data_IF_329149086030
#
_entry.id   IF_329149086030
#
_cell.length_a   1.000
_cell.length_b   1.000
_cell.length_c   1.000
_cell.angle_alpha   90.00
_cell.angle_beta   90.00
_cell.angle_gamma   90.00
#
_symmetry.space_group_name_H-M   'P 1'
#
loop_
_entity.id
_entity.type
_entity.pdbx_description
1 polymer ?
#
# COMPACT_ATOMS: atom_id res chain seq x y z
N UNK A 1 -3.13 -16.52 -2.29
CA UNK A 1 -2.68 -15.49 -3.40
C UNK A 1 -3.89 -14.38 -2.99
N UNK A 2 -3.71 -13.46 -2.62
CA UNK A 2 -4.59 -11.89 -1.99
C UNK A 2 -5.40 -11.39 -3.18
N UNK A 3 -6.58 -10.93 -3.52
CA UNK A 3 -7.12 -10.32 -4.65
C UNK A 3 -6.39 -7.96 -3.96
N UNK A 4 -6.14 -7.32 -5.09
CA UNK A 4 -5.68 -6.31 -5.07
C UNK A 4 -6.38 -5.14 -5.28
N UNK A 5 -6.91 -4.46 -4.61
CA UNK A 5 -7.66 -3.35 -5.31
C UNK A 5 -7.30 -2.02 -5.03
N UNK A 6 -6.89 -1.26 -5.88
CA UNK A 6 -6.43 -0.24 -6.06
C UNK A 6 -6.99 0.73 -6.09
N UNK A 7 -7.54 1.80 -4.47
CA UNK A 7 -8.44 2.90 -4.55
C UNK A 7 -7.81 4.13 -5.73
N UNK A 8 -8.73 4.70 -6.14
CA UNK A 8 -8.55 5.70 -7.23
C UNK A 8 -7.18 6.49 -6.74
N UNK A 9 -7.11 6.70 -5.40
CA UNK A 9 -6.50 7.83 -5.00
C UNK A 9 -4.99 7.61 -4.66
N UNK A 10 -4.64 6.19 -4.66
CA UNK A 10 -3.74 4.90 -5.00
C UNK A 10 -2.71 5.21 -6.73
N UNK A 11 -3.94 5.27 -7.68
CA UNK A 11 -3.43 4.73 -8.75
C UNK A 11 -2.66 6.28 -9.19
N UNK A 12 -3.76 6.89 -8.53
CA UNK A 12 -3.76 8.79 -9.06
C UNK A 12 -2.11 9.05 -8.19
N UNK A 13 -1.61 8.77 -7.37
CA UNK A 13 -0.32 9.02 -6.71
C UNK A 13 0.92 8.48 -7.62
N UNK A 14 0.50 6.89 -8.09
CA UNK A 14 1.17 6.17 -9.34
C UNK A 14 1.38 6.92 -10.02
N UNK A 15 0.40 7.44 -10.74
CA UNK A 15 0.50 7.73 -12.03
C UNK A 15 1.49 9.61 -11.86
N UNK A 16 1.83 9.90 -11.12
CA UNK A 16 2.10 10.99 -10.81
C UNK A 16 4.16 11.03 -10.45
N UNK A 17 4.21 9.41 -10.03
CA UNK A 17 5.42 9.10 -9.70
C UNK A 17 5.97 8.75 -11.42
N UNK A 18 7.63 8.43 -10.98
CA UNK A 18 8.19 8.02 -12.67
C UNK A 18 8.33 6.84 -12.65
N UNK A 19 8.09 6.81 -13.92
CA UNK A 19 7.28 5.28 -14.34
C UNK A 19 8.35 3.54 -13.87
N UNK A 20 9.77 4.22 -13.35
CA UNK A 20 10.25 3.31 -12.78
C UNK A 20 10.34 3.21 -11.36
N UNK A 21 9.32 4.14 -10.59
CA UNK A 21 9.46 3.98 -9.64
C UNK A 21 7.89 4.03 -8.99
N UNK A 22 7.05 3.71 -9.64
CA UNK A 22 5.66 3.24 -10.03
C UNK A 22 5.76 1.65 -10.02
N UNK A 23 6.42 1.44 -11.73
CA UNK A 23 6.57 0.02 -11.54
C UNK A 23 7.13 -0.83 -10.41
N UNK A 24 8.78 -0.28 -10.05
CA UNK A 24 8.69 -1.09 -8.93
C UNK A 24 7.83 -1.19 -6.90
N UNK A 25 7.05 0.00 -7.31
CA UNK A 25 5.98 -0.33 -5.76
C UNK A 25 4.91 -0.72 -6.99
N UNK A 26 4.75 -1.30 -7.77
CA UNK A 26 3.59 -1.76 -8.36
C UNK A 26 3.96 -3.85 -8.67
N UNK A 27 5.32 -4.10 -8.78
CA UNK A 27 5.78 -5.13 -8.75
C UNK A 27 6.20 -5.77 -7.37
N UNK A 28 6.49 -4.46 -6.33
CA UNK A 28 6.38 -5.69 -4.89
C UNK A 28 4.65 -6.06 -5.00
N UNK A 29 4.17 -5.56 -4.88
CA UNK A 29 2.96 -5.65 -4.11
C UNK A 29 2.50 -6.76 -5.20
N UNK A 30 2.35 -7.18 -5.98
CA UNK A 30 1.79 -8.29 -7.03
C UNK A 30 2.50 -9.14 -7.10
N UNK A 31 4.07 -9.00 -6.97
CA UNK A 31 4.72 -10.91 -6.79
C UNK A 31 4.99 -10.78 -5.33
N UNK A 32 5.18 -10.06 -4.49
CA UNK A 32 5.73 -10.29 -2.95
C UNK A 32 4.55 -10.48 -2.21
N UNK A 33 4.05 -9.09 -1.98
CA UNK A 33 3.11 -8.69 -0.62
C UNK A 33 1.64 -9.45 -1.10
N UNK A 34 1.08 -9.34 -2.06
CA UNK A 34 0.20 -10.38 -2.73
C UNK A 34 0.27 -11.97 -1.70
N UNK A 35 1.13 -12.72 -1.86
CA UNK A 35 1.37 -13.79 -1.56
C UNK A 35 1.23 -14.04 -0.05
N UNK A 36 2.03 -13.17 0.87
CA UNK A 36 1.64 -13.03 2.04
C UNK A 36 1.55 -12.12 3.07
N UNK A 37 0.06 -10.85 2.63
CA UNK A 37 -0.02 -10.11 2.78
C UNK A 37 0.31 -9.69 4.21
N UNK A 38 -0.31 -10.73 5.78
CA UNK A 38 0.13 -10.73 6.85
C UNK A 38 1.45 -10.18 7.10
N UNK A 39 2.26 -10.45 6.85
CA UNK A 39 3.77 -10.52 6.45
C UNK A 39 4.48 -9.25 6.53
N UNK A 40 4.01 -8.40 5.70
CA UNK A 40 3.68 -6.90 5.37
C UNK A 40 3.09 -5.43 6.39
N UNK A 41 1.82 -6.33 6.58
CA UNK A 41 1.29 -5.59 7.33
C UNK A 41 1.90 -4.70 9.13
N UNK A 42 1.65 -3.24 8.52
CA UNK A 42 1.85 -2.82 10.23
C UNK A 42 0.98 -1.91 11.09
N UNK A 43 0.71 -2.16 11.61
CA UNK A 43 -0.54 -1.47 12.76
C UNK A 43 -0.29 0.02 12.71
N UNK A 44 -1.67 0.71 12.28
CA UNK A 44 -1.45 2.33 12.51
C UNK A 44 -1.88 2.30 13.65
N UNK A 45 -1.39 2.97 14.64
CA UNK A 45 -1.71 3.27 16.02
C UNK A 45 -3.24 4.55 15.88
N UNK A 46 -3.94 4.27 16.55
CA UNK A 46 -5.17 5.57 16.65
C UNK A 46 -6.07 6.10 15.43
N UNK A 47 -5.57 5.17 14.67
CA UNK A 47 -6.31 5.59 13.38
C UNK A 47 -6.93 4.26 12.37
N UNK A 48 -6.87 2.95 13.27
CA UNK A 48 -7.46 1.93 12.58
C UNK A 48 -6.99 1.26 10.94
N UNK A 49 -6.35 0.26 10.95
CA UNK A 49 -6.32 -0.18 9.63
C UNK A 49 -4.71 -0.08 9.41
N UNK A 50 -3.85 -0.38 8.14
CA UNK A 50 -2.81 -0.87 8.17
C UNK A 50 -1.79 -0.01 7.39
N UNK A 51 -0.48 -0.18 7.21
CA UNK A 51 0.27 0.25 6.55
C UNK A 51 1.26 -0.80 6.06
N UNK A 52 1.75 -0.31 4.72
CA UNK A 52 2.95 -1.38 4.51
C UNK A 52 3.76 -0.31 3.68
N UNK A 53 5.43 -0.85 4.28
CA UNK A 53 6.04 -0.27 3.34
C UNK A 53 6.87 -0.75 2.15
N UNK A 54 7.20 -0.03 1.38
CA UNK A 54 7.71 -0.10 0.14
C UNK A 54 8.57 0.81 -0.54
N UNK A 55 10.00 0.63 -0.25
CA UNK A 55 11.07 1.20 -0.08
C UNK A 55 10.96 2.64 0.32
N UNK A 56 10.87 3.88 -0.05
CA UNK A 56 10.85 5.37 0.45
C UNK A 56 8.95 5.76 0.92
N UNK A 57 8.13 4.51 0.31
CA UNK A 57 6.44 4.75 0.19
C UNK A 57 6.10 4.17 1.24
N UNK A 58 4.80 4.35 1.50
CA UNK A 58 3.88 3.95 2.33
C UNK A 58 2.71 3.85 2.00
N UNK A 59 2.30 2.62 2.02
CA UNK A 59 0.66 2.26 1.58
C UNK A 59 -0.32 2.24 2.90
N UNK A 60 -1.46 2.74 2.62
CA UNK A 60 -2.19 2.86 3.65
C UNK A 60 -3.06 1.48 2.62
N UNK A 61 -3.62 0.62 3.77
CA UNK A 61 -4.37 -0.35 3.31
C UNK A 61 -5.09 -0.90 4.41
N UNK A 62 -6.04 -1.73 3.82
CA UNK A 62 -7.37 -2.14 4.49
C UNK A 62 -6.87 -3.68 4.42
N UNK A 63 -7.00 -4.56 4.35
CA UNK A 63 -6.84 -5.99 4.51
C UNK A 63 -7.98 -6.90 5.24
N UNK A 64 -9.09 -7.19 4.45
CA UNK A 64 -10.17 -8.56 4.76
C UNK A 64 -9.34 -9.44 4.67
N UNK A 65 -8.62 -10.25 5.96
CA UNK A 65 -8.63 -11.15 5.68
C UNK A 65 -9.54 -12.80 5.23
N UNK A 66 -10.74 -12.68 5.49
CA UNK A 66 -12.38 -13.46 5.36
C UNK A 66 -12.04 -13.46 3.59
N UNK A 67 -12.11 -12.67 3.09
CA UNK A 67 -11.96 -12.10 1.47
C UNK A 67 -10.89 -12.29 0.83
N UNK A 68 -9.80 -12.54 1.94
CA UNK A 68 -8.27 -12.93 1.19
C UNK A 68 -8.29 -11.36 0.16
N UNK A 69 -8.73 -10.23 0.51
CA UNK A 69 -8.59 -9.17 -0.21
C UNK A 69 -7.75 -7.91 0.25
N UNK A 70 -7.05 -7.33 -0.11
CA UNK A 70 -6.14 -6.13 0.34
C UNK A 70 -6.58 -4.89 -0.18
N UNK A 71 -6.71 -3.77 -0.25
CA UNK A 71 -7.13 -2.58 -0.50
C UNK A 71 -6.23 -1.48 -0.01
N UNK A 72 -5.42 -1.18 -1.10
CA UNK A 72 -4.72 0.17 -1.15
C UNK A 72 -5.63 1.04 -1.46
N UNK A 73 -5.62 2.10 -0.19
CA UNK A 73 -6.33 2.94 0.05
C UNK A 73 -5.60 4.44 -0.62
N UNK A 74 -4.57 4.83 -0.38
CA UNK A 74 -3.42 5.53 -0.76
C UNK A 74 -1.85 5.06 -0.70
N UNK A 75 -1.25 6.34 -1.22
CA UNK A 75 0.39 5.83 -1.19
C UNK A 75 0.71 7.50 -0.87
N UNK A 76 1.88 7.27 -0.09
CA UNK A 76 2.16 8.94 0.37
C UNK A 76 3.97 8.64 0.70
N UNK A 77 4.74 10.00 -0.01
CA UNK A 77 6.53 9.38 0.45
C UNK A 77 6.72 9.20 1.91
N UNK A 78 7.68 8.39 2.75
CA UNK A 78 7.49 8.46 4.09
C UNK A 78 7.48 9.62 4.38
N UNK A 79 8.42 10.73 3.73
CA UNK A 79 8.30 12.05 4.19
C UNK A 79 7.49 12.64 4.82
N UNK A 80 6.01 12.60 4.16
CA UNK A 80 4.96 13.19 4.09
C UNK A 80 3.92 11.79 4.85
N UNK A 81 4.28 10.99 5.54
CA UNK A 81 3.24 9.93 5.87
C UNK A 81 3.14 10.18 7.75
N UNK A 82 4.25 10.83 8.01
CA UNK A 82 4.22 11.42 9.53
C UNK A 82 4.02 12.57 9.60
N UNK A 83 3.45 13.25 8.26
CA UNK A 83 2.72 14.89 8.51
C UNK A 83 1.53 14.26 8.53
N UNK A 84 0.42 15.07 9.42
CA UNK A 84 -0.85 15.80 10.14
C UNK A 84 -1.24 16.12 8.90
N UNK A 85 -2.20 15.70 8.99
CA UNK A 85 -3.32 16.04 7.69
C UNK A 85 -4.29 16.97 8.53
#
# INVERSE_FOLDING_TARGET
MASIDWDPQARDFLRKLSSDVAKRIFKKVDEEIRLNVERYLETLENIGGYKIRVGDYRLFVDYYKDRNLLVIRTIRHRRDAYKRV
#
